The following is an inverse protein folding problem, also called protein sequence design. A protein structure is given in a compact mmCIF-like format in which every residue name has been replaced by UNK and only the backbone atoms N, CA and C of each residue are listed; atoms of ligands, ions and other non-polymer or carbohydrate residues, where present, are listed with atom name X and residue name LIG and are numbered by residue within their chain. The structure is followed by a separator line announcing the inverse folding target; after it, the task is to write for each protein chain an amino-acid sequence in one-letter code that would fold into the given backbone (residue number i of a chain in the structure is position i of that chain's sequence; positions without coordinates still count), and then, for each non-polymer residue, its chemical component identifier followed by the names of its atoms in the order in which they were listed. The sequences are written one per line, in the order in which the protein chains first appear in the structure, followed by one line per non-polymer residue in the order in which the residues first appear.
data_IF_324777012006
#
_entry.id   IF_324777012006
#
_cell.length_a   1.000
_cell.length_b   1.000
_cell.length_c   1.000
_cell.angle_alpha   90.00
_cell.angle_beta   90.00
_cell.angle_gamma   90.00
#
_symmetry.space_group_name_H-M   'P 1'
#
loop_
_entity.id
_entity.type
_entity.pdbx_description
1 polymer ?
#
# COMPACT_ATOMS: atom_id res chain seq x y z
N UNK A 1 -1.11 13.60 4.41
CA UNK A 1 -0.33 12.04 4.58
C UNK A 1 0.57 11.53 3.28
N UNK A 2 1.29 11.22 3.52
CA UNK A 2 1.96 10.15 2.70
C UNK A 2 2.69 8.93 2.92
N UNK A 3 2.79 8.37 1.87
CA UNK A 3 3.41 6.87 2.69
C UNK A 3 4.23 6.19 1.29
N UNK A 4 5.40 5.79 2.02
CA UNK A 4 6.04 5.01 0.60
C UNK A 4 6.14 3.81 0.19
N UNK A 5 6.39 3.82 -0.95
CA UNK A 5 6.11 2.15 -2.31
C UNK A 5 7.11 2.61 -2.59
N UNK A 6 7.24 0.78 -3.01
CA UNK A 6 8.46 -0.15 -3.59
C UNK A 6 7.76 -0.22 -4.97
N UNK A 7 8.10 0.18 -5.75
CA UNK A 7 7.53 -0.04 -7.19
C UNK A 7 8.62 -1.24 -7.81
N UNK A 8 7.79 -2.35 -8.57
CA UNK A 8 9.09 -3.27 -9.40
C UNK A 8 8.50 -3.82 -10.95
N UNK A 9 9.23 -3.21 -11.54
CA UNK A 9 8.84 -4.35 -12.68
C UNK A 9 8.68 -5.31 -12.80
N UNK A 10 7.28 -5.96 -13.19
CA UNK A 10 7.40 -7.10 -13.19
C UNK A 10 7.70 -7.99 -14.60
N UNK A 11 8.00 -9.34 -14.44
CA UNK A 11 9.09 -9.81 -15.47
C UNK A 11 7.81 -10.33 -16.45
N UNK A 12 6.14 -10.01 -16.81
CA UNK A 12 5.48 -10.62 -17.50
C UNK A 12 5.02 -9.17 -17.90
N UNK A 13 5.30 -8.11 -17.56
CA UNK A 13 5.18 -7.03 -17.70
C UNK A 13 4.04 -6.32 -16.82
N UNK A 14 3.78 -4.96 -16.79
CA UNK A 14 3.13 -4.56 -15.99
C UNK A 14 4.04 -4.33 -14.84
N UNK A 15 3.70 -3.89 -13.63
CA UNK A 15 4.35 -3.67 -12.22
C UNK A 15 4.12 -3.99 -10.89
N UNK A 16 4.46 -4.22 -9.86
CA UNK A 16 3.87 -4.46 -8.57
C UNK A 16 4.54 -3.66 -7.90
N UNK A 17 3.83 -3.92 -6.60
CA UNK A 17 4.29 -2.73 -5.89
C UNK A 17 3.94 -3.12 -4.29
N UNK A 18 5.01 -3.16 -3.48
CA UNK A 18 4.64 -3.05 -1.96
C UNK A 18 5.00 -2.10 -1.19
N UNK A 19 4.34 -1.86 -0.06
CA UNK A 19 4.29 -0.78 0.97
C UNK A 19 5.07 -1.22 2.50
N UNK A 20 6.35 -1.12 2.29
CA UNK A 20 6.84 -1.66 3.72
C UNK A 20 5.98 -1.51 4.99
N UNK A 21 5.84 -0.26 4.82
CA UNK A 21 5.23 0.12 6.47
C UNK A 21 3.58 -0.33 6.81
N UNK A 22 3.20 -1.23 5.73
CA UNK A 22 1.85 -1.53 5.83
C UNK A 22 2.14 -3.78 5.49
N UNK A 23 2.35 -4.05 6.54
CA UNK A 23 2.99 -5.55 6.42
C UNK A 23 1.30 -6.41 5.18
N UNK A 24 1.89 -7.09 4.51
CA UNK A 24 1.44 -7.40 3.67
C UNK A 24 0.38 -6.51 2.70
N UNK A 25 0.45 -5.66 2.56
CA UNK A 25 0.53 -4.34 1.52
C UNK A 25 1.00 -4.80 0.06
N UNK A 26 0.23 -5.18 -1.02
CA UNK A 26 1.16 -5.37 -2.22
C UNK A 26 0.48 -5.78 -2.98
N UNK A 27 0.07 -5.21 -4.45
CA UNK A 27 -0.65 -4.46 -5.68
C UNK A 27 0.16 -4.66 -6.37
N UNK A 28 -0.75 -4.29 -7.65
CA UNK A 28 -0.25 -4.72 -9.09
C UNK A 28 -0.85 -4.08 -9.81
N UNK A 29 -0.31 -3.45 -11.30
CA UNK A 29 -1.12 -2.76 -12.57
C UNK A 29 -0.74 -3.33 -13.51
N UNK A 30 -1.38 -3.23 -15.06
CA UNK A 30 -0.42 -3.43 -15.88
C UNK A 30 0.06 -2.51 -16.11
N UNK A 31 -0.62 -0.97 -15.86
CA UNK A 31 0.25 0.21 -16.19
C UNK A 31 0.53 1.25 -14.97
N UNK A 32 1.30 2.09 -15.44
CA UNK A 32 1.69 2.63 -13.93
C UNK A 32 0.54 3.48 -13.52
N UNK A 33 -0.10 3.70 -14.29
CA UNK A 33 -1.41 4.27 -14.08
C UNK A 33 -2.09 3.69 -13.09
N UNK A 34 -2.25 2.58 -13.43
CA UNK A 34 -3.48 1.38 -13.12
C UNK A 34 -2.92 0.84 -11.51
N UNK A 35 -1.41 0.51 -11.31
CA UNK A 35 -1.06 0.42 -9.97
C UNK A 35 -0.87 1.64 -9.44
N UNK A 36 -1.22 3.49 -9.69
CA UNK A 36 -1.04 3.57 -8.71
C UNK A 36 -2.56 3.84 -8.23
N UNK A 37 -3.76 3.90 -8.83
CA UNK A 37 -4.68 3.76 -8.44
C UNK A 37 -5.08 2.65 -7.61
N UNK A 38 -4.44 1.51 -7.98
CA UNK A 38 -4.40 0.32 -7.12
C UNK A 38 -3.68 0.30 -5.70
N UNK A 39 -2.52 0.68 -5.97
CA UNK A 39 -1.73 1.15 -4.85
C UNK A 39 -2.86 1.94 -3.71
N UNK A 40 -3.40 3.29 -4.31
CA UNK A 40 -3.95 3.73 -3.41
C UNK A 40 -5.16 3.17 -2.28
N UNK A 41 -5.75 2.37 -3.48
CA UNK A 41 -6.80 1.53 -2.82
C UNK A 41 -6.62 0.13 -2.07
N UNK A 42 -5.89 0.14 -2.14
CA UNK A 42 -4.99 -1.05 -1.51
C UNK A 42 -4.65 -0.55 0.23
N UNK A 43 -3.97 0.52 -0.10
CA UNK A 43 -3.42 1.24 1.25
C UNK A 43 -4.96 1.91 2.15
N UNK A 44 -6.02 2.14 1.21
CA UNK A 44 -6.85 2.79 2.18
C UNK A 44 -8.06 1.73 2.62
N UNK A 45 -7.97 0.64 1.60
CA UNK A 45 -8.34 -0.84 2.73
C UNK A 45 -7.71 -1.04 3.52
N UNK A 46 -6.30 -1.44 3.77
CA UNK A 46 -5.31 -1.63 4.90
C UNK A 46 -5.68 -0.54 5.93
N UNK A 47 -5.78 0.63 5.91
CA UNK A 47 -5.61 1.71 6.90
C UNK A 47 -7.11 1.19 7.73
N UNK A 48 -7.94 1.40 7.01
CA UNK A 48 -9.50 0.96 7.18
C UNK A 48 -9.48 -0.41 7.96
N UNK A 49 -9.34 -1.41 7.68
CA UNK A 49 -9.32 -3.02 8.31
C UNK A 49 -8.26 -2.61 9.64
N UNK A 50 -6.94 -2.15 9.59
CA UNK A 50 -6.26 -1.77 10.84
C UNK A 50 -7.40 -1.03 11.65
N UNK A 51 -7.96 0.51 11.05
CA UNK A 51 -8.50 0.94 12.18
C UNK A 51 -9.53 0.36 12.67
N UNK A 52 -10.21 -0.17 12.57
CA UNK A 52 -11.50 -0.90 13.15
C UNK A 52 -10.62 -1.73 14.24
N UNK A 53 -9.43 -2.93 13.79
CA UNK A 53 -9.69 -3.71 14.68
C UNK A 53 -8.52 -3.21 15.69
N UNK A 54 -7.90 -1.57 15.56
CA UNK A 54 -7.06 -1.02 16.45
C UNK A 54 -6.98 -1.62 17.65
N UNK A 55 -6.47 -2.12 18.27
CA UNK A 55 -7.00 -2.40 19.28
C UNK A 55 -5.28 -3.16 19.54
N UNK A 56 -4.76 -2.60 19.22
CA UNK A 56 -3.40 -2.78 19.71
C UNK A 56 -2.38 -1.93 19.28
N UNK A 57 -2.51 -1.44 19.39
CA UNK A 57 -1.60 -1.05 20.04
C UNK A 57 -0.40 -0.77 19.91
N UNK A 58 0.48 -0.56 19.25
CA UNK A 58 0.71 -0.24 18.83
C UNK A 58 1.55 -0.38 18.22
N UNK A 59 1.74 -0.11 18.25
CA UNK A 59 2.94 0.13 17.27
C UNK A 59 3.42 0.72 16.82
N UNK A 60 4.04 1.00 16.35
CA UNK A 60 3.86 0.72 15.54
C UNK A 60 4.91 2.27 15.43
N UNK A 61 4.91 2.44 13.49
CA UNK A 61 5.37 3.67 13.51
C UNK A 61 4.10 4.12 12.63
N UNK A 62 4.19 5.22 12.68
CA UNK A 62 2.85 5.75 11.56
C UNK A 62 3.52 6.33 10.84
N UNK A 63 3.24 6.66 9.64
CA UNK A 63 3.57 6.70 8.50
C UNK A 63 2.84 7.94 7.69
N UNK A 64 2.72 8.94 7.28
CA UNK A 64 1.76 9.47 6.65
C UNK A 64 1.33 9.06 5.02
N UNK A 65 0.41 9.11 4.64
CA UNK A 65 0.04 8.79 3.33
C UNK A 65 -0.78 10.15 2.62
N UNK A 66 0.11 10.31 1.26
CA UNK A 66 -0.94 10.96 0.45
C UNK A 66 -1.70 10.57 -0.36
N UNK A 67 -3.10 10.65 0.20
CA UNK A 67 -4.64 10.47 -0.14
C UNK A 67 -5.31 11.56 -0.96
#
# INVERSE_FOLDING_TARGET
MKIKAIVHAAEEGGYWAEVPALTGCITEGDTWEELMANLKDAIEGWLEVANESRKTEEVGEFVEIAL
#
